data_IF_512309130474
#
_entry.id   IF_512309130474
#
_cell.length_a   1.000
_cell.length_b   1.000
_cell.length_c   1.000
_cell.angle_alpha   90.00
_cell.angle_beta   90.00
_cell.angle_gamma   90.00
#
_symmetry.space_group_name_H-M   'P 1'
#
loop_
_entity.id
_entity.type
_entity.pdbx_description
1 polymer ?
#
# COMPACT_ATOMS: atom_id res chain seq x y z
N UNK A 1 -32.05 32.92 -15.83
CA UNK A 1 -31.86 32.27 -17.54
C UNK A 1 -31.97 31.29 -16.80
N UNK A 2 -33.55 30.48 -17.66
CA UNK A 2 -33.44 28.79 -17.99
C UNK A 2 -32.75 28.51 -18.92
N UNK A 3 -32.24 27.25 -18.74
CA UNK A 3 -31.55 26.44 -19.83
C UNK A 3 -31.97 26.45 -20.73
N UNK A 4 -31.04 26.73 -22.54
CA UNK A 4 -31.41 26.37 -23.75
C UNK A 4 -31.81 24.90 -23.66
N UNK A 5 -32.84 24.29 -24.74
CA UNK A 5 -32.60 23.09 -25.29
C UNK A 5 -31.82 22.00 -25.03
N UNK A 6 -30.28 22.38 -25.76
CA UNK A 6 -29.13 22.03 -25.81
C UNK A 6 -28.65 21.98 -24.55
N UNK A 7 -28.65 22.46 -23.79
CA UNK A 7 -27.88 22.43 -22.16
C UNK A 7 -28.84 21.57 -21.70
N UNK A 8 -30.18 21.86 -21.69
CA UNK A 8 -30.88 20.56 -21.18
C UNK A 8 -30.98 19.23 -21.14
N UNK A 9 -30.44 18.96 -22.73
CA UNK A 9 -30.37 17.49 -23.54
C UNK A 9 -28.88 16.96 -22.91
N UNK A 10 -27.85 17.93 -22.72
CA UNK A 10 -26.42 17.66 -22.21
C UNK A 10 -26.59 17.43 -20.97
N UNK A 11 -27.35 17.93 -19.58
CA UNK A 11 -27.58 17.58 -18.57
C UNK A 11 -28.17 16.51 -18.42
N UNK A 12 -29.41 15.95 -19.08
CA UNK A 12 -30.02 14.98 -18.71
C UNK A 12 -29.33 13.55 -19.64
N UNK A 13 -28.30 13.95 -20.89
CA UNK A 13 -27.40 12.63 -20.71
C UNK A 13 -26.48 12.46 -19.39
N UNK A 14 -25.54 13.40 -18.92
CA UNK A 14 -24.82 13.47 -18.12
C UNK A 14 -25.60 12.97 -16.90
N UNK A 15 -27.18 13.41 -16.55
CA UNK A 15 -27.66 12.49 -14.98
C UNK A 15 -27.74 10.51 -15.70
N UNK A 16 -28.22 10.45 -16.95
CA UNK A 16 -28.10 9.29 -17.28
C UNK A 16 -26.76 8.83 -16.82
N UNK A 17 -25.84 8.88 -17.33
CA UNK A 17 -24.76 8.06 -17.66
C UNK A 17 -24.09 8.14 -16.05
N UNK A 18 -24.39 8.81 -15.22
CA UNK A 18 -24.51 9.15 -13.88
C UNK A 18 -24.95 8.28 -13.08
N UNK A 19 -26.23 7.87 -13.21
CA UNK A 19 -27.14 6.96 -12.84
C UNK A 19 -26.71 5.36 -13.30
N UNK A 20 -26.24 5.27 -14.53
CA UNK A 20 -26.10 4.32 -15.20
C UNK A 20 -24.23 3.86 -14.35
N UNK A 21 -23.93 4.89 -13.65
CA UNK A 21 -21.91 4.50 -13.28
C UNK A 21 -22.60 4.12 -11.99
N UNK A 22 -23.52 4.73 -10.90
CA UNK A 22 -23.91 4.65 -9.69
C UNK A 22 -24.98 2.92 -9.78
N UNK A 23 -25.94 2.73 -10.85
CA UNK A 23 -26.19 1.15 -10.75
C UNK A 23 -25.28 -0.01 -11.09
N UNK A 24 -24.07 0.28 -11.81
CA UNK A 24 -22.94 -0.45 -11.84
C UNK A 24 -22.51 -0.72 -10.74
N UNK A 25 -22.30 0.42 -10.13
CA UNK A 25 -21.55 -0.02 -8.74
C UNK A 25 -22.16 -0.22 -7.19
N UNK A 26 -23.73 -0.38 -7.23
CA UNK A 26 -24.31 -1.20 -6.73
C UNK A 26 -24.82 -2.45 -7.23
N UNK A 27 -24.86 -3.13 -8.32
CA UNK A 27 -24.38 -4.20 -8.64
C UNK A 27 -23.28 -4.71 -8.78
N UNK A 28 -22.33 -4.32 -8.64
CA UNK A 28 -20.70 -4.85 -7.94
C UNK A 28 -20.94 -5.20 -6.74
N UNK A 29 -21.26 -3.97 -5.94
CA UNK A 29 -20.86 -4.53 -4.74
C UNK A 29 -22.31 -5.72 -4.05
N UNK A 30 -23.46 -5.72 -4.37
CA UNK A 30 -23.81 -6.75 -4.30
C UNK A 30 -23.35 -7.86 -4.56
N UNK A 31 -22.55 -8.56 -5.95
CA UNK A 31 -22.27 -9.50 -5.77
C UNK A 31 -20.55 -9.46 -4.96
N UNK A 32 -20.03 -8.73 -4.78
CA UNK A 32 -18.77 -8.64 -4.07
C UNK A 32 -19.60 -9.43 -2.03
N UNK A 33 -20.52 -8.71 -2.16
CA UNK A 33 -21.45 -9.01 -0.69
C UNK A 33 -21.50 -10.62 -0.65
N UNK A 34 -22.24 -10.99 -1.90
CA UNK A 34 -22.84 -12.14 -2.06
C UNK A 34 -21.31 -13.22 -1.72
N UNK A 35 -20.51 -12.86 -2.46
CA UNK A 35 -19.07 -13.66 -2.63
C UNK A 35 -18.41 -13.54 -1.13
N UNK A 36 -18.41 -12.54 -0.29
CA UNK A 36 -18.39 -12.42 1.24
C UNK A 36 -19.10 -13.56 1.79
N UNK A 37 -20.14 -13.56 1.73
CA UNK A 37 -21.07 -14.50 2.15
C UNK A 37 -20.98 -15.86 2.32
N UNK A 38 -20.11 -16.28 1.15
CA UNK A 38 -19.85 -17.71 0.97
C UNK A 38 -18.48 -18.24 1.87
N UNK A 39 -18.28 -19.57 1.67
CA UNK A 39 -16.83 -19.83 2.40
C UNK A 39 -15.45 -19.62 1.55
N UNK A 40 -15.84 -18.99 0.28
CA UNK A 40 -14.57 -18.22 -0.16
C UNK A 40 -13.11 -18.00 0.40
N UNK A 41 -13.23 -17.18 1.81
CA UNK A 41 -12.04 -17.47 2.39
C UNK A 41 -11.57 -18.27 2.83
N UNK A 42 -12.11 -19.38 3.48
CA UNK A 42 -11.71 -20.71 3.95
C UNK A 42 -11.55 -21.83 2.87
N UNK A 43 -11.18 -21.50 1.49
CA UNK A 43 -10.54 -21.90 0.69
C UNK A 43 -9.27 -22.76 0.55
N UNK A 44 -9.08 -24.28 0.75
CA UNK A 44 -7.57 -24.28 1.12
C UNK A 44 -6.50 -24.61 -0.33
N UNK A 45 -7.04 -24.31 -1.50
CA UNK A 45 -6.96 -24.56 -2.36
C UNK A 45 -5.71 -22.70 -3.16
N UNK A 46 -4.74 -23.10 -3.51
CA UNK A 46 -3.80 -22.30 -3.74
C UNK A 46 -4.77 -20.87 -4.86
N UNK A 47 -4.58 -19.92 -4.79
CA UNK A 47 -5.31 -18.68 -5.81
C UNK A 47 -4.90 -19.52 -7.20
N UNK A 48 -6.06 -19.49 -8.35
CA UNK A 48 -6.28 -19.47 -9.35
C UNK A 48 -5.41 -18.27 -10.01
N UNK A 49 -5.30 -18.71 -11.44
CA UNK A 49 -4.69 -17.45 -12.61
C UNK A 49 -5.09 -16.31 -11.78
N UNK A 50 -6.85 -16.51 -12.14
CA UNK A 50 -8.12 -15.40 -12.54
C UNK A 50 -8.04 -14.85 -10.93
N UNK A 51 -7.70 -15.37 -9.73
CA UNK A 51 -7.97 -14.77 -8.83
C UNK A 51 -6.51 -14.11 -8.90
N UNK A 52 -5.40 -14.49 -8.99
CA UNK A 52 -4.50 -13.41 -8.82
C UNK A 52 -4.81 -12.19 -10.12
N UNK A 53 -5.20 -12.72 -11.11
CA UNK A 53 -4.81 -11.41 -12.27
C UNK A 53 -6.30 -10.45 -11.45
N UNK A 54 -7.10 -10.58 -11.09
CA UNK A 54 -8.30 -9.88 -10.27
C UNK A 54 -7.21 -8.67 -9.06
N UNK A 55 -6.52 -9.54 -8.29
CA UNK A 55 -5.67 -9.15 -7.42
C UNK A 55 -5.29 -8.20 -7.96
N UNK A 56 -4.23 -8.88 -8.83
CA UNK A 56 -2.89 -8.03 -9.26
C UNK A 56 -3.41 -6.47 -10.04
N UNK A 57 -4.96 -6.61 -10.50
CA UNK A 57 -5.67 -4.97 -11.51
C UNK A 57 -5.71 -4.24 -10.22
N UNK A 58 -6.38 -4.93 -9.06
CA UNK A 58 -6.94 -3.95 -7.87
C UNK A 58 -6.08 -3.57 -7.34
N UNK A 59 -4.70 -4.08 -7.23
CA UNK A 59 -4.05 -3.78 -6.33
C UNK A 59 -3.02 -2.74 -7.03
N UNK A 60 -2.70 -2.76 -8.04
CA UNK A 60 -2.11 -1.92 -8.94
C UNK A 60 -3.12 -0.75 -9.15
N UNK A 61 -4.25 -0.56 -9.82
CA UNK A 61 -4.66 0.49 -9.67
C UNK A 61 -5.25 1.26 -8.37
N UNK A 62 -5.50 0.49 -7.30
CA UNK A 62 -5.75 1.61 -6.20
C UNK A 62 -4.81 1.38 -5.34
N UNK A 63 -3.54 0.97 -4.89
CA UNK A 63 -2.56 0.82 -4.34
C UNK A 63 -1.27 1.85 -4.87
N UNK A 64 -0.73 1.12 -6.10
CA UNK A 64 0.37 2.31 -6.79
C UNK A 64 0.14 3.10 -7.35
N UNK A 65 1.03 4.24 -6.97
CA UNK A 65 0.99 5.93 -6.94
C UNK A 65 1.51 5.79 -8.80
N UNK A 66 1.35 6.83 -8.69
CA UNK A 66 1.92 7.17 -10.14
C UNK A 66 3.63 7.15 -10.65
N UNK A 67 3.69 8.04 -9.70
CA UNK A 67 5.33 7.50 -9.62
C UNK A 67 5.90 6.50 -9.38
N UNK A 68 5.59 5.45 -8.86
CA UNK A 68 5.64 3.79 -8.71
C UNK A 68 5.26 2.90 -9.17
N UNK A 69 3.69 3.43 -10.59
CA UNK A 69 3.84 2.92 -11.48
C UNK A 69 5.03 3.13 -12.23
N UNK A 70 5.20 4.32 -12.69
CA UNK A 70 6.24 4.64 -13.33
C UNK A 70 7.64 4.41 -13.41
N UNK A 71 8.10 3.96 -12.20
CA UNK A 71 9.14 3.60 -11.45
C UNK A 71 9.60 1.98 -11.90
N UNK A 72 8.42 1.32 -11.21
CA UNK A 72 8.86 -0.30 -10.78
C UNK A 72 7.87 -1.12 -11.57
N UNK A 73 6.74 -0.66 -12.10
CA UNK A 73 5.37 -0.84 -12.95
C UNK A 73 5.43 -0.47 -14.54
N UNK A 74 5.94 0.22 -14.79
CA UNK A 74 5.88 0.99 -16.71
C UNK A 74 5.54 0.27 -17.83
N UNK A 75 5.57 -1.24 -17.64
CA UNK A 75 5.05 -2.60 -18.61
C UNK A 75 4.21 -3.73 -17.62
N UNK A 76 3.97 -2.86 -17.04
CA UNK A 76 2.44 -3.95 -16.41
C UNK A 76 1.35 -4.24 -16.77
N UNK A 77 0.74 -2.96 -17.26
CA UNK A 77 -0.46 -3.36 -18.96
C UNK A 77 -0.23 -3.74 -19.72
N UNK A 78 1.53 -3.10 -20.44
CA UNK A 78 1.98 -2.93 -21.75
C UNK A 78 1.03 -1.69 -22.48
N UNK A 79 1.69 -1.53 -23.95
CA UNK A 79 0.75 -0.41 -24.57
C UNK A 79 -0.50 -0.83 -24.71
N UNK A 80 -2.01 0.02 -23.72
CA UNK A 80 -3.24 -0.09 -23.60
C UNK A 80 -3.79 1.23 -24.25
N UNK A 81 -3.09 1.84 -24.62
CA UNK A 81 -3.72 3.19 -25.37
C UNK A 81 -4.81 3.62 -26.44
N UNK A 82 -5.14 2.52 -27.05
CA UNK A 82 -6.15 1.97 -27.75
C UNK A 82 -7.35 1.10 -27.06
N UNK A 83 -7.05 0.36 -25.63
CA UNK A 83 -8.27 -0.40 -25.28
C UNK A 83 -9.13 0.07 -24.30
N UNK A 84 -10.43 -0.57 -24.76
CA UNK A 84 -11.49 -0.31 -23.84
C UNK A 84 -10.75 -0.95 -22.27
N UNK A 85 -11.38 -1.17 -20.78
CA UNK A 85 -11.28 -1.50 -20.11
C UNK A 85 -10.78 -3.16 -19.62
N UNK A 86 -11.85 -3.35 -20.53
CA UNK A 86 -11.99 -5.31 -20.70
C UNK A 86 -11.46 -5.52 -21.90
N UNK A 87 -10.65 -5.22 -22.70
CA UNK A 87 -9.71 -5.33 -23.37
C UNK A 87 -8.58 -5.30 -23.13
N UNK A 88 -8.12 -4.20 -21.94
CA UNK A 88 -7.04 -4.13 -21.11
C UNK A 88 -7.05 -5.60 -20.14
N UNK A 89 -8.15 -5.65 -19.59
CA UNK A 89 -8.14 -7.19 -18.89
C UNK A 89 -7.98 -8.24 -19.08
N UNK A 90 -8.27 -8.59 -20.62
CA UNK A 90 -8.17 -10.05 -21.25
C UNK A 90 -6.72 -10.26 -21.43
N UNK A 91 -6.47 -8.56 -22.60
CA UNK A 91 -4.96 -8.57 -22.73
C UNK A 91 -3.74 -9.30 -21.29
N UNK A 92 -4.39 -8.19 -20.42
CA UNK A 92 -3.34 -8.98 -19.39
C UNK A 92 -3.51 -10.18 -18.93
N UNK A 93 -4.97 -10.66 -18.87
CA UNK A 93 -4.93 -11.86 -18.48
C UNK A 93 -4.16 -12.84 -19.13
N UNK A 94 -4.47 -13.14 -20.54
CA UNK A 94 -3.81 -13.57 -21.90
C UNK A 94 -2.28 -13.71 -21.74
N UNK A 95 -1.73 -12.33 -21.03
CA UNK A 95 -0.02 -12.34 -20.86
C UNK A 95 0.35 -12.26 -19.39
N UNK A 96 -0.51 -13.18 -18.68
CA UNK A 96 -0.21 -13.22 -16.99
C UNK A 96 1.03 -13.99 -16.91
N UNK A 97 1.68 -13.48 -15.85
CA UNK A 97 3.21 -13.95 -15.48
C UNK A 97 3.23 -13.92 -13.75
N UNK A 98 3.44 -15.10 -13.35
CA UNK A 98 3.49 -15.14 -11.44
C UNK A 98 4.30 -14.08 -10.93
N UNK A 99 5.65 -13.86 -11.99
CA UNK A 99 6.63 -12.70 -11.57
C UNK A 99 6.40 -11.59 -11.32
N UNK A 100 4.82 -11.23 -11.90
CA UNK A 100 4.27 -9.72 -11.97
C UNK A 100 3.81 -9.91 -10.68
N UNK A 101 2.95 -10.72 -10.31
CA UNK A 101 2.21 -11.12 -9.18
C UNK A 101 3.19 -11.12 -8.38
N UNK A 102 4.21 -11.57 -7.76
CA UNK A 102 4.77 -11.34 -6.88
C UNK A 102 5.75 -10.55 -6.54
N UNK A 103 5.91 -10.02 -7.77
CA UNK A 103 6.55 -8.41 -7.64
C UNK A 103 5.90 -7.53 -6.95
N UNK A 104 3.98 -7.13 -7.13
CA UNK A 104 3.20 -6.74 -6.61
C UNK A 104 3.16 -6.99 -4.86
N UNK A 105 3.18 -8.36 -4.91
CA UNK A 105 3.40 -8.38 -2.95
C UNK A 105 4.24 -8.13 -2.77
N UNK A 106 5.54 -7.99 -2.98
CA UNK A 106 6.96 -7.36 -2.35
C UNK A 106 6.83 -6.08 -2.40
N UNK A 107 6.07 -5.05 -2.98
CA UNK A 107 6.18 -3.72 -3.70
C UNK A 107 5.05 -3.41 -2.37
N UNK A 108 4.00 -3.93 -1.72
CA UNK A 108 2.79 -3.66 -0.88
C UNK A 108 3.36 -4.29 0.26
N UNK A 109 4.24 -5.08 0.14
CA UNK A 109 5.10 -5.36 1.69
C UNK A 109 6.13 -4.53 2.02
N UNK A 110 6.59 -4.02 1.35
CA UNK A 110 7.44 -2.65 1.86
C UNK A 110 6.53 -1.37 2.04
N UNK A 111 5.65 -1.25 0.96
CA UNK A 111 4.87 -0.30 1.29
C UNK A 111 3.97 0.26 3.02
N UNK A 112 3.24 -0.97 3.26
CA UNK A 112 2.40 -1.03 4.28
C UNK A 112 3.53 -0.80 5.35
N UNK A 113 4.54 -0.83 5.47
CA UNK A 113 5.35 -0.19 6.69
C UNK A 113 5.43 1.13 7.17
N UNK A 114 5.00 1.72 8.10
CA UNK A 114 4.81 2.87 8.66
C UNK A 114 6.10 3.30 8.81
N UNK A 115 6.44 4.72 8.76
CA UNK A 115 7.35 5.36 9.52
C UNK A 115 6.98 6.92 9.68
N UNK A 116 7.70 7.10 10.66
CA UNK A 116 7.56 8.47 11.18
C UNK A 116 6.33 8.66 11.95
N UNK A 117 5.51 10.05 11.59
CA UNK A 117 3.93 9.82 11.64
C UNK A 117 3.02 9.40 12.51
N UNK A 118 3.20 8.47 11.76
CA UNK A 118 2.04 7.15 11.75
C UNK A 118 2.47 5.97 12.67
N UNK A 119 3.51 6.31 13.25
CA UNK A 119 4.16 4.87 14.40
C UNK A 119 4.76 5.87 15.50
N UNK A 120 4.49 7.34 16.19
CA UNK A 120 5.40 7.68 16.95
C UNK A 120 5.07 7.24 18.00
N UNK A 121 3.53 6.55 18.38
CA UNK A 121 3.45 6.17 19.85
C UNK A 121 3.11 4.60 19.98
N UNK A 122 3.96 3.66 19.04
CA UNK A 122 4.98 2.40 19.52
C UNK A 122 5.78 1.80 18.10
N UNK A 123 6.46 0.76 18.80
CA UNK A 123 6.92 0.44 17.24
C UNK A 123 6.83 -1.03 16.57
N UNK A 124 5.88 -1.60 17.75
CA UNK A 124 5.94 -2.86 17.57
C UNK A 124 5.27 -3.63 16.07
N UNK A 125 4.59 -2.51 15.50
CA UNK A 125 4.73 -3.74 13.51
C UNK A 125 5.97 -3.51 12.82
N UNK A 126 6.96 -2.26 13.18
CA UNK A 126 8.02 -2.36 12.86
C UNK A 126 8.94 -3.37 12.92
N UNK A 127 8.77 -3.89 14.20
CA UNK A 127 9.87 -5.04 14.72
C UNK A 127 9.17 -6.40 14.66
N UNK A 128 7.91 -6.45 14.23
CA UNK A 128 6.97 -7.69 13.99
C UNK A 128 8.13 -7.93 12.03
N UNK A 129 7.60 -6.88 11.38
CA UNK A 129 8.05 -7.23 9.67
C UNK A 129 9.61 -7.02 10.05
N UNK A 130 10.22 -6.52 10.66
CA UNK A 130 11.52 -6.86 10.79
C UNK A 130 12.02 -8.07 11.01
N UNK A 131 11.79 -8.75 11.37
CA UNK A 131 12.13 -10.20 12.50
C UNK A 131 11.85 -11.23 11.10
N UNK A 132 10.02 -10.77 10.95
CA UNK A 132 10.29 -11.68 9.66
C UNK A 132 11.08 -11.49 8.39
N UNK A 133 11.70 -10.28 8.26
CA UNK A 133 12.23 -10.09 6.87
C UNK A 133 13.64 -10.22 7.33
N UNK A 134 13.90 -10.53 8.45
CA UNK A 134 15.56 -10.72 8.36
C UNK A 134 16.36 -12.05 7.93
N UNK A 135 16.07 -12.71 7.37
CA UNK A 135 16.18 -13.99 6.69
C UNK A 135 17.15 -13.37 5.97
N UNK A 136 16.24 -12.29 4.61
CA UNK A 136 16.61 -12.22 3.47
C UNK A 136 17.46 -11.14 3.34
N UNK A 137 17.96 -10.34 4.36
CA UNK A 137 18.57 -9.28 4.43
C UNK A 137 19.71 -9.08 5.90
N UNK A 138 19.86 -10.17 6.41
CA UNK A 138 20.92 -10.58 7.84
C UNK A 138 22.00 -9.33 8.03
N UNK A 139 22.90 -9.24 6.81
CA UNK A 139 23.97 -8.82 6.90
C UNK A 139 23.82 -7.23 6.44
N UNK A 140 22.85 -6.77 5.82
CA UNK A 140 22.93 -5.94 5.61
C UNK A 140 22.30 -5.24 6.73
N UNK A 141 20.94 -5.80 7.29
CA UNK A 141 20.30 -5.25 8.52
C UNK A 141 21.00 -5.53 9.99
N UNK A 142 22.61 -6.39 10.02
CA UNK A 142 23.21 -6.11 11.42
C UNK A 142 24.30 -5.11 10.85
N UNK A 143 24.75 -4.24 9.70
CA UNK A 143 25.23 -3.55 9.94
C UNK A 143 24.44 -2.15 10.04
N UNK A 144 23.34 -2.28 9.41
CA UNK A 144 22.53 -1.00 10.15
C UNK A 144 22.35 -0.99 11.40
N UNK A 145 21.94 -2.30 12.15
CA UNK A 145 21.69 -2.15 13.48
C UNK A 145 22.79 -1.58 14.46
N UNK A 146 24.32 -2.22 13.53
CA UNK A 146 25.46 -1.37 14.37
C UNK A 146 25.75 -0.11 14.51
N UNK A 147 25.60 0.45 13.69
CA UNK A 147 25.84 2.25 13.44
C UNK A 147 24.51 2.51 14.50
N UNK A 148 23.26 1.90 14.49
CA UNK A 148 22.24 3.03 15.21
C UNK A 148 22.65 2.09 16.53
N UNK A 149 23.28 1.27 17.10
CA UNK A 149 23.81 1.06 18.58
C UNK A 149 24.81 1.42 19.00
N UNK A 150 25.53 2.64 18.20
CA UNK A 150 26.98 2.96 18.43
C UNK A 150 26.48 4.65 18.58
N UNK A 151 25.48 4.93 17.80
CA UNK A 151 24.82 5.98 17.73
C UNK A 151 23.80 6.30 19.31
N UNK A 152 23.31 5.25 19.77
CA UNK A 152 22.45 5.37 20.83
C UNK A 152 23.58 5.43 22.25
N UNK A 153 24.68 4.63 22.32
CA UNK A 153 25.29 4.58 23.23
C UNK A 153 25.89 6.06 23.38
N UNK A 154 26.49 6.73 22.39
CA UNK A 154 27.35 7.97 22.54
C UNK A 154 26.17 8.88 22.97
N UNK A 155 24.84 8.65 22.67
CA UNK A 155 23.73 9.39 23.42
C UNK A 155 23.34 9.34 24.59
N UNK A 156 23.02 8.01 24.97
CA UNK A 156 23.05 7.94 26.47
C UNK A 156 24.62 8.50 27.25
N UNK A 157 25.53 8.16 26.59
CA UNK A 157 26.49 8.76 27.52
C UNK A 157 26.60 10.23 27.83
N UNK A 158 26.40 11.41 26.90
CA UNK A 158 25.99 12.45 27.12
C UNK A 158 24.84 12.66 27.78
N UNK A 159 23.68 12.11 27.72
CA UNK A 159 22.44 12.05 28.82
C UNK A 159 23.37 12.10 30.48
N UNK A 160 23.77 11.10 30.41
CA UNK A 160 24.57 10.80 32.04
C UNK A 160 25.23 11.97 32.73
N UNK A 161 25.79 12.15 31.45
CA UNK A 161 26.85 13.32 31.98
C UNK A 161 26.05 14.35 32.58
N UNK A 162 25.28 14.95 31.42
CA UNK A 162 24.08 15.84 31.28
C UNK A 162 23.42 15.93 32.89
N UNK A 163 22.73 14.37 33.34
CA UNK A 163 22.03 14.28 34.21
C UNK A 163 22.88 14.42 35.41
N UNK A 164 23.94 14.03 35.58
CA UNK A 164 24.78 14.09 36.71
C UNK A 164 25.30 15.72 37.08
N UNK A 165 25.50 16.55 36.15
CA UNK A 165 25.86 17.97 36.33
C UNK A 165 24.88 18.41 36.81
N UNK A 166 23.53 17.87 36.68
CA UNK A 166 22.08 18.55 37.17
C UNK A 166 21.64 18.16 38.09
N UNK A 167 22.11 17.16 38.58
CA UNK A 167 22.19 16.69 40.11
C UNK A 167 23.05 17.31 41.17
N UNK A 168 24.23 17.47 40.89
CA UNK A 168 24.94 18.23 41.45
C UNK A 168 24.74 19.73 42.12
N UNK A 169 23.96 20.51 40.60
CA UNK A 169 23.50 22.10 41.15
C UNK A 169 22.07 21.70 41.57
N UNK A 170 21.50 20.77 41.52
CA UNK A 170 20.32 20.73 42.99
C UNK A 170 20.83 20.08 44.03
N UNK A 171 21.68 19.56 44.47
CA UNK A 171 22.45 19.51 45.55
C UNK A 171 22.78 20.86 45.99
N UNK A 172 23.57 21.64 45.13
CA UNK A 172 24.12 23.10 46.11
C UNK A 172 23.16 24.31 46.17
N UNK A 173 22.12 24.03 45.31
CA UNK A 173 20.88 24.74 45.77
C UNK A 173 20.20 24.52 47.21
N UNK A 174 19.93 23.25 47.48
CA UNK A 174 19.39 22.57 48.87
C UNK A 174 20.13 23.03 49.54
N UNK A 175 21.40 23.18 49.79
CA UNK A 175 22.38 23.67 50.93
C UNK A 175 22.39 25.12 50.89
#
# INVERSE_FOLDING_TARGET
ADCTPEEQIIKINEREIRKNQIENNNQFEEVVEMIRETKYIDRKKTLSTDEMVAFSISLFENNVDCMSQQKYFSKFLGDTSKMTKVEMVENFKKKFKKEIFHKLIRYMLTKQVHFGESNHVNNLTNISFYNAMQGYYKSKIASIEKEYAEKRDKREARLKERITVLEKQIEELND
#
